data_IF_065230676285
#
_entry.id   IF_065230676285
#
_cell.length_a   1.000
_cell.length_b   1.000
_cell.length_c   1.000
_cell.angle_alpha   90.00
_cell.angle_beta   90.00
_cell.angle_gamma   90.00
#
_symmetry.space_group_name_H-M   'P 1'
#
loop_
_entity.id
_entity.type
_entity.pdbx_description
1 polymer ?
#
# COMPACT_ATOMS: atom_id res chain seq x y z
N UNK A 1 -23.38 10.07 -13.73
CA UNK A 1 -23.73 9.76 -12.37
C UNK A 1 -22.63 10.85 -11.87
N UNK A 2 -22.97 10.90 -10.20
CA UNK A 2 -22.17 11.43 -9.51
C UNK A 2 -21.99 11.14 -8.52
N UNK A 3 -20.48 11.15 -8.08
CA UNK A 3 -19.30 9.72 -7.33
C UNK A 3 -18.89 10.66 -6.56
N UNK A 4 -19.09 10.65 -4.81
CA UNK A 4 -18.27 10.98 -3.52
C UNK A 4 -17.42 10.01 -3.11
N UNK A 5 -15.93 10.76 -3.72
CA UNK A 5 -14.87 9.51 -3.07
C UNK A 5 -14.02 10.24 -2.44
N UNK A 6 -13.63 9.39 -1.31
CA UNK A 6 -12.50 9.74 0.12
C UNK A 6 -11.80 8.77 0.17
N UNK A 7 -10.26 9.24 -0.26
CA UNK A 7 -8.97 8.56 0.46
C UNK A 7 -8.12 9.53 1.41
N UNK A 8 -7.95 8.78 2.19
CA UNK A 8 -7.16 9.55 3.20
C UNK A 8 -5.64 9.33 3.29
N UNK A 9 -4.68 8.95 1.97
CA UNK A 9 -3.52 8.76 2.34
C UNK A 9 -3.36 8.88 0.99
N UNK A 10 -1.59 8.93 0.54
CA UNK A 10 -1.07 8.79 -0.77
C UNK A 10 -1.45 7.43 -1.82
N UNK A 11 -1.16 5.84 -1.25
CA UNK A 11 -1.68 5.10 -1.67
C UNK A 11 -2.80 4.78 -2.12
N UNK A 12 -3.79 5.63 -1.17
CA UNK A 12 -5.26 6.04 -1.37
C UNK A 12 -5.86 6.69 -2.97
N UNK A 13 -4.90 7.84 -3.01
CA UNK A 13 -4.73 8.93 -3.83
C UNK A 13 -4.43 8.11 -5.31
N UNK A 14 -3.33 7.48 -5.32
CA UNK A 14 -3.01 6.39 -6.37
C UNK A 14 -3.64 5.54 -7.12
N UNK A 15 -4.84 4.96 -6.32
CA UNK A 15 -5.60 3.88 -6.04
C UNK A 15 -7.21 4.73 -6.73
N UNK A 16 -7.72 5.82 -6.57
CA UNK A 16 -8.23 6.59 -6.27
C UNK A 16 -8.33 7.24 -7.98
N UNK A 17 -7.24 7.50 -8.30
CA UNK A 17 -6.94 7.95 -9.37
C UNK A 17 -7.19 7.48 -10.65
N UNK A 18 -6.71 6.01 -10.48
CA UNK A 18 -6.76 5.20 -11.22
C UNK A 18 -8.07 4.55 -11.31
N UNK A 19 -8.99 4.49 -10.24
CA UNK A 19 -10.29 4.12 -10.35
C UNK A 19 -11.28 5.41 -11.14
N UNK A 20 -10.83 6.93 -11.14
CA UNK A 20 -11.77 7.65 -11.36
C UNK A 20 -11.33 7.98 -13.17
N UNK A 21 -10.50 7.34 -13.12
CA UNK A 21 -9.61 7.42 -15.35
C UNK A 21 -10.81 6.05 -15.63
N UNK A 22 -10.48 5.47 -14.93
CA UNK A 22 -11.72 4.08 -15.29
C UNK A 22 -12.97 3.84 -15.48
N UNK A 23 -13.65 5.15 -14.14
CA UNK A 23 -15.19 5.48 -14.00
C UNK A 23 -15.49 6.50 -15.46
N UNK A 24 -14.70 7.22 -15.73
CA UNK A 24 -15.14 8.34 -16.87
C UNK A 24 -14.35 8.01 -17.90
N UNK A 25 -13.73 6.30 -18.47
CA UNK A 25 -14.22 5.68 -19.33
C UNK A 25 -15.68 4.93 -19.59
N UNK A 26 -15.96 4.48 -18.71
CA UNK A 26 -16.90 3.82 -18.56
C UNK A 26 -18.57 4.65 -18.46
N UNK A 27 -18.65 5.95 -17.51
CA UNK A 27 -19.57 6.59 -17.60
C UNK A 27 -18.99 8.16 -17.70
N UNK A 28 -19.32 8.50 -19.49
CA UNK A 28 -18.85 10.01 -19.63
C UNK A 28 -19.25 11.06 -19.52
N UNK A 29 -20.44 11.12 -18.52
CA UNK A 29 -20.84 11.84 -18.10
C UNK A 29 -20.92 11.90 -16.32
N UNK A 30 -19.93 11.78 -15.83
CA UNK A 30 -19.33 10.88 -14.55
C UNK A 30 -19.16 12.48 -14.12
N UNK A 31 -19.85 12.91 -12.79
CA UNK A 31 -18.66 14.29 -11.83
C UNK A 31 -18.31 13.31 -10.96
N UNK A 32 -17.23 13.84 -10.65
CA UNK A 32 -16.50 13.14 -9.30
C UNK A 32 -16.10 14.60 -8.59
N UNK A 33 -16.75 14.30 -7.08
CA UNK A 33 -16.12 14.74 -6.12
C UNK A 33 -15.25 13.78 -5.30
N UNK A 34 -14.03 14.98 -4.37
CA UNK A 34 -12.98 13.69 -4.07
C UNK A 34 -12.29 14.61 -2.71
N UNK A 35 -12.08 13.78 -2.05
CA UNK A 35 -11.11 13.82 -0.80
C UNK A 35 -10.15 12.78 -0.95
N UNK A 36 -8.74 13.33 -1.71
CA UNK A 36 -8.03 12.59 -1.69
C UNK A 36 -6.53 13.73 -1.82
N UNK A 37 -5.79 13.75 -3.42
CA UNK A 37 -4.48 14.25 -3.61
C UNK A 37 -4.37 14.55 -5.06
N UNK A 38 -3.34 14.86 -5.48
CA UNK A 38 -2.96 15.34 -6.70
C UNK A 38 -2.96 14.18 -7.98
N UNK A 39 -3.15 13.09 -7.55
CA UNK A 39 -3.74 12.24 -8.59
C UNK A 39 -4.92 11.70 -8.66
N UNK A 40 -5.92 12.22 -7.88
CA UNK A 40 -7.22 11.93 -8.12
C UNK A 40 -7.66 13.33 -8.59
N UNK A 41 -6.82 14.43 -8.47
CA UNK A 41 -7.24 15.71 -9.56
C UNK A 41 -7.17 15.22 -10.60
N UNK A 42 -6.00 15.47 -10.66
CA UNK A 42 -5.42 14.88 -12.38
C UNK A 42 -6.25 13.91 -12.84
N UNK A 43 -6.58 12.82 -12.28
CA UNK A 43 -7.62 12.06 -12.94
C UNK A 43 -8.98 12.69 -13.52
N UNK A 44 -9.45 13.79 -13.30
CA UNK A 44 -10.46 14.91 -13.46
C UNK A 44 -11.84 15.02 -12.38
N UNK A 45 -11.41 15.10 -10.87
CA UNK A 45 -12.17 14.69 -10.09
C UNK A 45 -12.05 16.34 -9.29
N UNK A 46 -13.24 17.08 -9.28
CA UNK A 46 -13.29 17.99 -7.92
C UNK A 46 -12.59 17.92 -6.59
N UNK A 47 -11.49 17.95 -6.20
CA UNK A 47 -10.89 18.22 -4.89
C UNK A 47 -11.19 18.90 -4.03
N UNK A 48 -11.81 18.99 -2.35
CA UNK A 48 -12.39 19.23 -1.54
C UNK A 48 -11.65 19.47 -0.74
N UNK A 49 -10.91 18.25 -0.12
CA UNK A 49 -9.53 18.25 0.68
C UNK A 49 -8.42 17.16 0.11
N UNK A 50 -7.40 17.72 0.42
CA UNK A 50 -6.19 16.82 0.55
C UNK A 50 -5.72 16.70 1.48
N UNK A 51 -5.17 14.88 1.15
CA UNK A 51 -5.04 13.99 1.95
C UNK A 51 -3.75 14.49 3.04
N UNK A 52 -3.14 15.51 2.64
CA UNK A 52 -1.94 15.71 3.51
C UNK A 52 -2.16 16.59 4.66
N UNK A 53 -3.76 17.59 4.66
CA UNK A 53 -4.64 18.02 5.55
C UNK A 53 -4.63 17.16 6.34
N UNK A 54 -4.82 15.81 5.95
CA UNK A 54 -5.64 14.79 6.94
C UNK A 54 -4.65 14.06 7.96
N UNK A 55 -3.22 13.86 7.43
CA UNK A 55 -2.20 13.67 7.75
C UNK A 55 -2.08 13.96 9.33
N UNK A 56 -2.63 13.65 10.14
CA UNK A 56 -2.33 13.14 11.80
C UNK A 56 -1.10 12.07 12.15
N UNK A 57 -0.32 12.16 12.20
CA UNK A 57 0.81 10.81 12.38
C UNK A 57 1.25 10.49 13.98
N UNK A 58 0.79 9.70 14.11
CA UNK A 58 1.26 9.26 15.73
C UNK A 58 0.08 9.26 16.91
N UNK A 59 0.65 7.96 17.62
CA UNK A 59 -0.63 8.11 18.68
C UNK A 59 -1.00 9.01 19.70
N UNK A 60 0.29 10.09 19.84
CA UNK A 60 0.29 11.22 20.72
C UNK A 60 -0.34 12.18 19.90
N UNK A 61 -0.38 12.36 18.61
CA UNK A 61 -0.94 13.66 17.73
C UNK A 61 -2.55 13.24 17.50
N UNK A 62 -2.74 11.73 17.49
CA UNK A 62 -4.28 11.61 17.52
C UNK A 62 -4.85 12.02 18.28
N UNK A 63 -4.60 12.13 19.58
CA UNK A 63 -5.02 12.40 20.93
C UNK A 63 -5.20 14.31 20.66
N UNK A 64 -4.01 14.51 20.64
CA UNK A 64 -4.00 16.28 20.77
C UNK A 64 -4.89 17.24 19.39
N UNK A 65 -5.56 16.18 18.38
CA UNK A 65 -6.12 16.60 17.23
C UNK A 65 -7.61 15.96 17.21
N UNK A 66 -7.76 15.28 18.19
CA UNK A 66 -9.46 14.49 18.24
C UNK A 66 -9.93 15.62 17.85
N UNK A 67 -10.20 17.05 18.02
CA UNK A 67 -11.21 17.98 17.29
C UNK A 67 -10.86 18.65 16.10
N UNK A 68 -10.07 18.21 15.51
CA UNK A 68 -9.29 18.78 14.41
C UNK A 68 -10.22 17.48 13.40
N UNK A 69 -10.13 15.96 13.66
CA UNK A 69 -10.90 14.61 13.03
C UNK A 69 -12.15 14.90 13.16
N UNK A 70 -12.81 15.36 14.41
CA UNK A 70 -14.21 15.88 14.39
C UNK A 70 -14.99 16.81 13.33
N UNK A 71 -13.92 17.86 13.19
CA UNK A 71 -14.88 18.97 12.58
C UNK A 71 -14.28 18.10 10.93
N UNK A 72 -12.91 17.49 10.72
CA UNK A 72 -13.20 17.03 9.39
C UNK A 72 -14.19 16.09 8.70
N UNK A 73 -14.71 15.34 9.68
CA UNK A 73 -16.15 14.19 9.39
C UNK A 73 -17.43 15.31 9.63
N UNK A 74 -17.33 16.55 10.53
CA UNK A 74 -18.47 17.07 10.07
C UNK A 74 -18.36 18.31 8.70
N UNK A 75 -17.53 18.37 8.24
CA UNK A 75 -17.26 19.02 6.94
C UNK A 75 -17.62 18.15 6.16
N UNK A 76 -17.26 17.16 6.19
CA UNK A 76 -17.23 15.85 4.79
C UNK A 76 -18.97 15.58 4.51
N UNK A 77 -19.41 15.36 5.91
CA UNK A 77 -20.59 15.16 6.01
C UNK A 77 -22.02 16.06 5.30
N UNK A 78 -21.33 17.57 5.89
CA UNK A 78 -22.31 18.44 5.32
C UNK A 78 -21.70 18.76 3.56
N UNK A 79 -20.86 18.56 3.10
CA UNK A 79 -20.31 18.15 1.84
C UNK A 79 -21.06 17.63 1.05
N UNK A 80 -20.84 15.88 1.60
CA UNK A 80 -21.33 15.01 0.68
C UNK A 80 -23.10 15.21 1.02
N UNK A 81 -23.94 16.22 1.43
CA UNK A 81 -25.03 15.93 1.55
C UNK A 81 -25.69 17.24 0.64
N UNK A 82 -24.32 18.05 0.70
CA UNK A 82 -24.69 19.13 -0.75
C UNK A 82 -24.53 19.06 -1.89
N UNK A 83 -23.64 18.23 -2.04
CA UNK A 83 -23.54 17.48 -3.37
C UNK A 83 -24.24 16.56 -3.86
N UNK A 84 -24.86 15.25 -2.89
CA UNK A 84 -25.88 14.40 -3.04
C UNK A 84 -25.06 13.45 -3.86
N UNK A 85 -24.41 12.74 -3.53
CA UNK A 85 -23.87 11.70 -4.66
C UNK A 85 -25.29 10.48 -5.33
N UNK A 86 -24.98 9.84 -6.24
CA UNK A 86 -25.45 8.48 -6.38
C UNK A 86 -24.69 7.41 -5.61
N UNK A 87 -23.78 7.70 -5.50
CA UNK A 87 -22.41 6.15 -4.89
C UNK A 87 -21.56 7.51 -3.74
N UNK A 88 -21.18 6.61 -2.74
CA UNK A 88 -20.32 7.03 -1.91
C UNK A 88 -19.07 6.17 -2.24
N UNK A 89 -18.46 6.58 -2.30
CA UNK A 89 -17.21 5.38 -2.62
C UNK A 89 -16.12 5.77 -1.61
N UNK A 90 -15.54 4.55 -0.53
CA UNK A 90 -14.60 4.81 -0.09
C UNK A 90 -13.50 3.75 0.10
N UNK A 91 -11.88 4.66 -0.39
CA UNK A 91 -10.88 3.52 -0.19
C UNK A 91 -10.37 4.24 1.12
N UNK A 92 -9.48 2.49 1.42
CA UNK A 92 -8.99 2.31 2.71
C UNK A 92 -9.23 2.80 4.09
N UNK A 93 -8.18 3.66 4.61
CA UNK A 93 -8.53 4.72 5.72
C UNK A 93 -9.64 4.74 6.63
N UNK A 94 -9.56 3.53 7.51
CA UNK A 94 -11.18 2.82 8.20
C UNK A 94 -11.13 3.62 9.01
N UNK A 95 -10.04 4.36 9.89
CA UNK A 95 -10.33 5.38 11.32
C UNK A 95 -11.52 6.38 10.92
N UNK A 96 -11.67 6.99 9.55
CA UNK A 96 -12.73 8.10 9.21
C UNK A 96 -13.49 7.30 8.57
N UNK A 97 -13.41 6.29 7.52
CA UNK A 97 -13.89 6.01 6.47
C UNK A 97 -15.34 4.90 7.12
N UNK A 98 -14.99 4.51 7.79
CA UNK A 98 -16.31 3.47 8.87
C UNK A 98 -16.80 4.60 9.69
N UNK A 99 -16.93 5.74 10.00
CA UNK A 99 -17.59 6.79 10.55
C UNK A 99 -18.66 6.93 9.75
N UNK A 100 -17.61 7.35 8.28
CA UNK A 100 -18.79 8.19 7.13
C UNK A 100 -19.79 7.31 6.41
N UNK A 101 -19.14 6.16 6.70
CA UNK A 101 -19.76 5.03 5.68
C UNK A 101 -21.67 4.57 7.17
N UNK A 102 -21.14 4.68 8.40
CA UNK A 102 -22.30 4.60 9.25
C UNK A 102 -22.75 5.42 9.50
N UNK A 103 -22.61 6.89 9.39
CA UNK A 103 -23.10 8.12 8.80
C UNK A 103 -24.12 8.13 7.99
N UNK A 104 -23.81 7.57 6.51
CA UNK A 104 -24.06 7.83 5.23
C UNK A 104 -24.75 6.39 4.71
N UNK A 105 -25.01 5.45 5.67
CA UNK A 105 -26.04 4.31 5.65
C UNK A 105 -27.35 4.73 6.43
N UNK A 106 -27.26 5.66 7.60
CA UNK A 106 -28.39 6.72 8.10
C UNK A 106 -29.06 7.53 7.22
N UNK A 107 -28.26 7.78 6.17
CA UNK A 107 -29.02 8.77 5.53
C UNK A 107 -29.50 8.33 3.83
N UNK A 108 -29.82 6.57 4.03
CA UNK A 108 -30.00 5.83 2.95
C UNK A 108 -29.07 6.12 1.52
N UNK A 109 -27.74 6.36 1.99
CA UNK A 109 -26.41 6.55 1.23
C UNK A 109 -26.53 5.13 0.16
N UNK A 110 -25.71 4.78 -1.29
CA UNK A 110 -25.34 3.37 -1.67
C UNK A 110 -23.80 3.91 -1.23
N UNK A 111 -23.26 2.74 -0.93
CA UNK A 111 -21.53 3.01 -0.36
C UNK A 111 -20.93 1.67 -0.92
N UNK A 112 -20.08 2.15 -1.48
CA UNK A 112 -18.76 1.04 -2.26
C UNK A 112 -17.83 1.10 -1.10
N UNK A 113 -17.19 0.37 -0.74
CA UNK A 113 -15.37 0.41 0.10
C UNK A 113 -14.51 -0.46 -0.81
N UNK A 114 -13.88 -0.01 -1.60
CA UNK A 114 -12.92 -0.26 -2.04
C UNK A 114 -11.51 -0.15 -1.12
N UNK A 115 -10.33 -1.39 -1.15
CA UNK A 115 -9.43 -1.73 -0.32
C UNK A 115 -9.62 -1.68 0.52
N UNK A 116 -10.33 -3.33 1.13
CA UNK A 116 -10.64 -3.68 2.28
C UNK A 116 -10.02 -3.15 3.58
N UNK A 117 -10.62 -3.09 4.94
CA UNK A 117 -9.98 -2.28 5.65
C UNK A 117 -8.76 -3.91 6.28
N UNK A 118 -8.03 -3.88 6.91
CA UNK A 118 -7.06 -5.21 7.28
C UNK A 118 -7.70 -5.82 8.78
N UNK A 119 -9.12 -6.04 8.24
CA UNK A 119 -9.72 -6.58 9.63
C UNK A 119 -9.36 -8.09 9.96
N UNK A 120 -8.86 -8.41 8.91
CA UNK A 120 -8.47 -9.94 8.98
C UNK A 120 -7.10 -10.23 9.65
N UNK A 121 -6.46 -9.13 10.00
CA UNK A 121 -5.15 -9.04 10.89
C UNK A 121 -5.55 -8.96 11.69
N UNK A 122 -6.67 -8.18 12.72
CA UNK A 122 -6.58 -7.47 13.60
C UNK A 122 -7.85 -6.93 14.20
N UNK A 123 -9.13 -7.34 14.82
CA UNK A 123 -10.34 -6.59 15.25
C UNK A 123 -11.60 -7.25 14.18
N UNK A 124 -11.33 -8.47 14.20
CA UNK A 124 -12.30 -9.27 13.17
C UNK A 124 -13.64 -8.87 13.41
N UNK A 125 -14.42 -8.52 14.40
CA UNK A 125 -15.99 -8.05 14.41
C UNK A 125 -16.13 -7.41 14.29
N UNK A 126 -14.94 -6.05 13.39
CA UNK A 126 -15.19 -4.79 12.64
C UNK A 126 -16.11 -5.29 11.25
N UNK A 127 -16.03 -6.54 11.11
CA UNK A 127 -16.68 -6.92 9.92
C UNK A 127 -18.30 -6.76 9.89
N UNK A 128 -18.52 -6.88 11.41
CA UNK A 128 -20.39 -7.29 11.37
C UNK A 128 -20.71 -5.37 11.24
N UNK A 129 -19.95 -4.26 11.14
CA UNK A 129 -20.09 -3.02 11.49
C UNK A 129 -19.94 -3.02 9.54
N UNK A 130 -19.07 -3.39 9.02
CA UNK A 130 -18.70 -3.13 7.87
C UNK A 130 -20.14 -3.77 7.19
N UNK A 131 -20.63 -4.89 7.18
CA UNK A 131 -21.59 -5.83 6.81
C UNK A 131 -23.06 -5.20 6.92
N UNK A 132 -22.94 -4.40 7.91
CA UNK A 132 -23.84 -3.37 8.23
C UNK A 132 -24.58 -2.41 6.94
N UNK A 133 -23.17 -1.75 7.07
CA UNK A 133 -22.98 -0.14 6.65
C UNK A 133 -22.66 0.08 5.35
N UNK A 134 -21.87 -1.33 4.78
CA UNK A 134 -21.09 -0.95 3.23
C UNK A 134 -22.04 -2.00 2.49
N UNK A 135 -22.70 -1.52 1.46
CA UNK A 135 -23.80 -2.18 0.30
C UNK A 135 -23.16 -2.69 -0.61
N UNK A 136 -21.44 -2.27 -0.98
CA UNK A 136 -20.31 -3.35 -1.81
C UNK A 136 -19.17 -3.41 -1.48
N UNK A 137 -18.36 -4.24 -1.03
CA UNK A 137 -17.04 -4.41 -0.49
C UNK A 137 -16.08 -4.78 -1.79
N UNK A 138 -15.06 -3.91 -2.31
CA UNK A 138 -14.27 -4.53 -3.29
C UNK A 138 -13.15 -4.69 -2.47
N UNK A 139 -12.54 -5.97 -2.71
CA UNK A 139 -11.71 -7.02 -1.96
C UNK A 139 -10.40 -6.49 -3.33
N UNK A 140 -8.89 -6.37 -2.61
CA UNK A 140 -7.63 -6.59 -3.71
C UNK A 140 -6.91 -7.71 -3.41
N UNK A 141 -7.05 -8.23 -2.34
CA UNK A 141 -6.26 -9.46 -1.70
C UNK A 141 -7.06 -10.52 -1.77
N UNK A 142 -6.49 -11.85 -2.56
CA UNK A 142 -7.34 -12.90 -2.84
C UNK A 142 -8.11 -13.78 -1.85
N UNK A 143 -7.11 -14.05 -0.97
CA UNK A 143 -7.98 -14.42 0.79
C UNK A 143 -8.62 -13.87 1.08
N UNK A 144 -9.05 -12.73 0.88
CA UNK A 144 -10.07 -11.73 1.42
C UNK A 144 -11.49 -12.36 0.98
N UNK A 145 -11.24 -12.77 0.13
CA UNK A 145 -13.18 -13.31 -0.33
C UNK A 145 -13.23 -14.24 0.86
N UNK A 146 -12.24 -15.58 0.89
CA UNK A 146 -12.51 -16.43 2.20
C UNK A 146 -12.44 -16.55 3.48
N UNK A 147 -11.82 -15.41 3.54
CA UNK A 147 -12.28 -14.32 4.92
C UNK A 147 -13.75 -14.07 5.18
N UNK A 148 -14.43 -13.14 4.00
CA UNK A 148 -15.51 -12.89 4.91
C UNK A 148 -16.48 -13.26 4.48
N UNK A 149 -16.12 -14.53 3.98
CA UNK A 149 -17.10 -15.48 3.69
C UNK A 149 -17.41 -16.44 4.29
N UNK A 150 -16.45 -16.76 6.07
CA UNK A 150 -16.70 -16.99 7.10
C UNK A 150 -17.62 -16.19 7.86
N UNK A 151 -18.03 -14.85 7.63
CA UNK A 151 -18.76 -13.80 8.30
C UNK A 151 -20.08 -13.74 7.44
N UNK A 152 -20.39 -14.68 6.67
CA UNK A 152 -21.54 -14.95 6.02
C UNK A 152 -22.08 -13.47 4.79
N UNK A 153 -20.97 -12.88 4.58
CA UNK A 153 -20.75 -11.18 4.13
C UNK A 153 -19.71 -11.53 2.76
N UNK A 154 -20.98 -11.50 1.05
CA UNK A 154 -20.34 -11.46 -0.14
C UNK A 154 -19.30 -10.20 -0.38
N UNK A 155 -18.14 -10.36 -1.05
CA UNK A 155 -17.20 -9.43 -0.99
C UNK A 155 -17.03 -9.81 -2.96
N UNK A 156 -16.42 -8.54 -3.55
CA UNK A 156 -16.36 -8.60 -4.65
C UNK A 156 -14.70 -8.85 -4.73
N UNK A 157 -14.16 -9.90 -5.28
CA UNK A 157 -12.64 -9.90 -5.53
C UNK A 157 -12.19 -8.82 -7.13
N UNK A 158 -11.83 -7.21 -6.68
CA UNK A 158 -11.76 -6.87 -8.25
C UNK A 158 -9.99 -7.08 -9.16
N UNK A 159 -9.25 -7.72 -8.58
CA UNK A 159 -7.69 -7.43 -8.53
C UNK A 159 -6.98 -6.74 -8.02
N UNK A 160 -5.93 -6.88 -7.59
CA UNK A 160 -4.69 -5.61 -6.93
C UNK A 160 -4.19 -4.59 -7.93
N UNK A 161 -4.48 -3.58 -7.18
CA UNK A 161 -4.08 -1.87 -8.00
C UNK A 161 -2.56 -2.24 -8.65
N UNK A 162 -1.55 -2.49 -7.24
CA UNK A 162 -0.35 -2.33 -7.67
C UNK A 162 0.04 -3.54 -9.24
N UNK A 163 -0.47 -4.22 -9.65
CA UNK A 163 -0.54 -4.95 -10.80
C UNK A 163 -0.26 -4.29 -12.24
N UNK A 164 -1.79 -3.21 -11.89
CA UNK A 164 -1.86 -2.11 -13.17
C UNK A 164 -0.79 -1.27 -13.26
N UNK A 165 -0.55 -0.70 -11.82
CA UNK A 165 1.14 0.21 -11.87
C UNK A 165 1.91 -0.47 -12.40
N UNK A 166 2.72 -1.52 -11.74
CA UNK A 166 3.49 -2.45 -11.97
C UNK A 166 3.69 -2.79 -13.29
N UNK A 167 2.66 -2.70 -14.35
CA UNK A 167 2.75 -2.93 -15.88
C UNK A 167 2.46 -2.20 -16.72
N UNK A 168 2.39 -0.77 -16.20
CA UNK A 168 2.37 0.37 -16.71
C UNK A 168 3.69 1.22 -16.66
N UNK A 169 4.74 0.34 -15.46
CA UNK A 169 6.09 1.05 -15.49
C UNK A 169 7.27 0.56 -15.81
N UNK A 170 6.78 -0.98 -16.06
CA UNK A 170 7.30 -2.27 -16.67
C UNK A 170 7.28 -1.67 -18.11
N UNK A 171 6.34 -1.28 -19.00
CA UNK A 171 5.83 -1.25 -20.18
C UNK A 171 6.85 0.60 -20.58
N UNK A 172 6.63 1.52 -19.72
CA UNK A 172 7.32 2.77 -19.17
C UNK A 172 9.00 2.59 -19.85
N UNK A 173 9.27 3.07 -20.83
CA UNK A 173 10.84 3.37 -20.84
C UNK A 173 11.40 4.73 -21.32
N UNK A 174 12.64 5.48 -20.88
CA UNK A 174 13.80 4.58 -20.65
C UNK A 174 13.73 4.26 -19.15
N UNK A 175 14.42 3.51 -18.79
CA UNK A 175 15.12 3.27 -17.55
C UNK A 175 16.37 4.17 -17.45
N UNK A 176 16.81 5.06 -16.49
CA UNK A 176 17.89 5.77 -16.21
C UNK A 176 18.57 5.24 -15.14
N UNK A 177 20.14 4.70 -16.18
CA UNK A 177 21.20 3.87 -15.85
C UNK A 177 21.25 4.90 -14.16
N UNK A 178 21.55 4.10 -12.91
CA UNK A 178 21.63 4.52 -11.76
C UNK A 178 23.05 3.95 -11.18
N UNK A 179 23.65 3.17 -11.71
CA UNK A 179 25.11 2.81 -12.00
C UNK A 179 25.79 1.66 -12.55
N UNK A 180 27.24 1.77 -13.46
CA UNK A 180 28.15 0.80 -13.94
C UNK A 180 28.21 -0.24 -13.20
N UNK A 181 27.62 -0.69 -11.73
CA UNK A 181 27.67 -1.91 -10.98
C UNK A 181 26.10 -2.20 -10.95
N UNK A 182 26.30 -3.59 -10.55
CA UNK A 182 24.86 -3.83 -10.12
C UNK A 182 24.21 -3.40 -8.85
N UNK A 183 23.06 -3.36 -9.20
CA UNK A 183 22.64 -2.51 -8.23
C UNK A 183 21.92 -3.03 -6.86
N UNK A 184 21.64 -3.03 -5.94
CA UNK A 184 21.23 -3.11 -4.83
C UNK A 184 20.11 -2.10 -4.09
N UNK A 185 18.90 -2.51 -3.79
CA UNK A 185 18.27 -1.43 -3.63
C UNK A 185 17.52 -1.23 -2.35
N UNK A 186 18.13 -0.26 -1.47
CA UNK A 186 17.18 -0.11 0.01
C UNK A 186 16.07 0.31 0.40
N UNK A 187 14.98 -0.27 0.76
CA UNK A 187 13.62 0.27 0.90
C UNK A 187 13.42 0.70 2.32
N UNK A 188 14.38 1.49 2.72
CA UNK A 188 14.54 1.45 4.73
C UNK A 188 12.52 1.77 5.15
N UNK A 189 11.73 2.57 4.29
CA UNK A 189 10.52 2.92 4.61
C UNK A 189 10.34 4.40 4.40
N UNK A 190 8.70 4.71 4.67
CA UNK A 190 7.95 5.98 4.78
C UNK A 190 8.25 6.82 5.51
N UNK A 191 8.65 6.59 6.77
CA UNK A 191 8.29 7.53 8.13
C UNK A 191 9.73 7.17 9.03
N UNK A 192 9.91 8.74 9.42
CA UNK A 192 11.30 9.23 9.68
C UNK A 192 11.57 7.42 10.96
N UNK A 193 10.82 7.39 11.90
CA UNK A 193 11.48 6.37 13.18
C UNK A 193 11.73 5.12 12.04
N UNK A 194 11.19 4.68 10.91
CA UNK A 194 11.55 3.34 10.11
C UNK A 194 13.01 3.59 9.94
N UNK A 195 12.87 4.51 9.33
CA UNK A 195 14.63 4.89 8.34
C UNK A 195 15.45 4.87 9.48
N UNK A 196 15.50 5.93 10.52
CA UNK A 196 16.74 5.89 11.71
C UNK A 196 16.65 4.50 12.09
N UNK A 197 15.61 3.86 12.29
CA UNK A 197 16.06 1.79 12.88
C UNK A 197 16.46 1.36 11.84
N UNK A 198 16.23 0.87 10.95
CA UNK A 198 16.68 -0.26 9.84
C UNK A 198 18.11 0.35 8.62
N UNK A 199 17.68 1.71 8.02
CA UNK A 199 18.73 2.13 7.09
C UNK A 199 20.55 1.96 8.08
N UNK A 200 20.62 2.41 9.31
CA UNK A 200 21.63 2.17 9.50
C UNK A 200 22.19 0.16 9.28
N UNK A 201 20.79 -0.59 9.54
CA UNK A 201 21.39 -1.84 9.51
C UNK A 201 22.08 -2.10 8.48
N UNK A 202 21.08 -1.78 7.30
CA UNK A 202 20.91 -1.96 5.59
C UNK A 202 22.20 -1.75 5.06
N UNK A 203 22.87 -0.26 5.79
CA UNK A 203 23.81 0.28 4.85
C UNK A 203 25.29 -0.55 5.59
N UNK A 204 25.14 -1.32 6.70
CA UNK A 204 26.25 -2.52 7.00
C UNK A 204 26.78 -3.11 6.24
N UNK A 205 26.05 -3.79 4.77
CA UNK A 205 25.81 -4.55 4.06
C UNK A 205 26.98 -3.84 2.96
N UNK A 206 26.85 -2.70 2.96
CA UNK A 206 27.73 -2.16 1.82
C UNK A 206 29.78 -2.63 1.97
N UNK A 207 29.95 -2.83 3.17
CA UNK A 207 31.15 -3.35 3.07
C UNK A 207 31.43 -4.75 2.87
N UNK A 208 30.34 -5.41 2.74
CA UNK A 208 30.65 -7.09 2.33
C UNK A 208 30.22 -7.23 1.18
N UNK A 209 29.80 -6.55 0.34
CA UNK A 209 29.34 -6.37 -1.42
C UNK A 209 30.01 -5.15 -2.36
N UNK A 210 31.06 -5.17 -1.99
CA UNK A 210 31.77 -3.89 -3.04
C UNK A 210 31.81 -4.05 -4.64
N UNK A 211 31.46 -5.08 -4.64
CA UNK A 211 31.08 -5.08 -6.32
C UNK A 211 29.85 -4.71 -7.03
N UNK A 212 28.77 -4.50 -5.29
CA UNK A 212 27.21 -3.98 -6.35
C UNK A 212 27.15 -1.94 -5.89
N UNK A 213 26.80 -1.22 -6.41
CA UNK A 213 26.00 -0.39 -5.98
C UNK A 213 24.86 -0.76 -5.31
N UNK A 214 24.94 0.04 -3.71
CA UNK A 214 23.78 0.29 -3.02
C UNK A 214 23.01 1.73 -3.48
N UNK A 215 22.11 1.87 -3.19
CA UNK A 215 20.83 2.89 -3.78
C UNK A 215 19.84 2.74 -2.77
N UNK A 216 19.34 3.88 -2.34
CA UNK A 216 18.65 4.17 -1.32
C UNK A 216 17.48 4.76 -2.22
N UNK A 217 15.92 4.29 -1.80
CA UNK A 217 14.60 5.19 -2.32
C UNK A 217 14.37 5.70 -1.21
N UNK A 218 14.67 6.85 -1.16
CA UNK A 218 14.03 8.22 -0.89
C UNK A 218 12.81 8.10 -0.88
N UNK A 219 11.86 8.35 0.48
CA UNK A 219 10.30 8.12 0.38
C UNK A 219 10.48 10.28 0.86
N UNK A 220 9.71 10.37 -0.30
CA UNK A 220 9.25 11.80 -0.74
C UNK A 220 8.80 12.69 0.26
N UNK A 221 8.10 12.05 0.90
CA UNK A 221 7.71 12.84 2.66
C UNK A 221 8.92 13.57 3.23
N UNK A 222 9.94 12.71 3.48
CA UNK A 222 11.10 12.48 4.04
C UNK A 222 11.88 13.82 3.32
N UNK A 223 12.90 14.68 4.81
CA UNK A 223 13.87 15.57 4.18
C UNK A 223 15.14 15.04 3.60
N UNK A 224 16.17 15.44 2.60
CA UNK A 224 17.13 14.88 2.30
C UNK A 224 18.27 14.62 3.50
N UNK A 225 18.24 15.92 4.71
CA UNK A 225 19.29 16.37 5.97
C UNK A 225 19.10 14.92 6.59
N UNK A 226 18.06 13.94 6.53
CA UNK A 226 17.62 12.88 7.29
C UNK A 226 18.19 11.72 6.98
N UNK A 227 18.34 11.69 5.65
CA UNK A 227 19.16 10.61 4.66
C UNK A 227 20.69 10.77 4.75
N UNK A 228 20.99 12.17 4.69
CA UNK A 228 22.53 12.13 4.76
C UNK A 228 23.39 12.14 6.37
N UNK A 229 22.29 11.93 7.01
CA UNK A 229 22.87 12.14 8.33
C UNK A 229 23.30 10.80 8.91
N UNK A 230 22.15 10.23 8.19
CA UNK A 230 22.61 7.90 8.58
C UNK A 230 23.01 7.92 7.41
N UNK A 231 23.52 8.23 6.36
CA UNK A 231 24.38 7.67 5.24
C UNK A 231 25.65 8.00 5.65
N UNK A 232 26.06 9.52 6.44
CA UNK A 232 27.52 9.88 6.54
C UNK A 232 28.43 9.99 5.41
N UNK A 233 29.60 9.13 5.41
CA UNK A 233 30.26 8.37 4.51
C UNK A 233 30.36 7.71 3.45
N UNK A 234 29.35 6.38 3.88
CA UNK A 234 29.24 5.40 2.96
C UNK A 234 28.97 5.47 1.45
N UNK A 235 29.42 4.58 0.78
CA UNK A 235 29.59 4.77 -0.43
C UNK A 235 28.29 4.10 -1.53
N UNK A 236 27.44 5.24 -1.08
CA UNK A 236 25.83 4.78 -1.74
C UNK A 236 25.09 5.82 -2.49
N UNK A 237 24.25 5.62 -3.32
CA UNK A 237 23.38 6.75 -4.10
C UNK A 237 21.91 6.81 -3.43
N UNK A 238 21.63 7.84 -3.23
CA UNK A 238 20.14 8.36 -2.59
C UNK A 238 19.39 8.93 -3.71
N UNK A 239 18.32 7.87 -4.68
CA UNK A 239 17.79 8.89 -5.29
C UNK A 239 15.88 8.96 -5.02
N UNK A 240 15.61 10.00 -5.16
CA UNK A 240 14.22 10.82 -4.78
C UNK A 240 13.22 9.97 -6.26
N UNK A 241 11.89 9.65 -5.66
CA UNK A 241 11.03 9.51 -6.65
C UNK A 241 11.66 8.87 -7.76
N UNK A 242 12.27 7.97 -7.48
CA UNK A 242 12.50 7.06 -8.66
C UNK A 242 12.70 5.67 -7.99
N UNK A 243 11.82 5.44 -7.23
CA UNK A 243 11.74 3.58 -6.56
C UNK A 243 11.38 2.89 -7.76
N UNK A 244 10.85 2.61 -8.91
CA UNK A 244 10.24 2.17 -9.58
C UNK A 244 11.69 2.08 -10.51
N UNK A 245 12.16 3.20 -11.10
CA UNK A 245 13.21 2.95 -12.09
C UNK A 245 14.55 2.11 -10.80
N UNK A 246 14.52 2.08 -10.00
CA UNK A 246 15.14 1.41 -9.33
C UNK A 246 15.29 0.05 -9.05
N UNK A 247 13.60 -0.45 -8.75
CA UNK A 247 13.56 -1.78 -9.00
C UNK A 247 13.37 -2.59 -9.67
N UNK A 248 13.32 -1.64 -11.45
CA UNK A 248 14.12 -2.29 -12.73
C UNK A 248 15.20 -2.52 -12.98
N UNK A 249 16.13 -2.10 -12.45
CA UNK A 249 17.63 -2.10 -12.20
C UNK A 249 17.97 -2.84 -10.99
N UNK A 250 17.54 -3.57 -9.96
CA UNK A 250 18.37 -3.97 -8.80
C UNK A 250 18.49 -5.71 -9.42
N UNK A 251 19.36 -5.81 -8.69
CA UNK A 251 19.80 -7.32 -8.67
C UNK A 251 19.04 -8.12 -7.02
N UNK A 252 18.92 -7.35 -6.28
CA UNK A 252 18.03 -7.59 -5.04
C UNK A 252 18.11 -6.81 -4.02
N UNK A 253 17.27 -6.74 -2.92
CA UNK A 253 16.71 -5.83 -2.50
C UNK A 253 16.56 -6.19 -0.58
N UNK A 254 16.67 -4.95 0.25
CA UNK A 254 16.42 -4.78 1.76
C UNK A 254 15.39 -3.75 1.70
N UNK A 255 14.49 -4.75 2.09
CA UNK A 255 13.25 -3.90 2.03
C UNK A 255 12.02 -4.05 2.96
N UNK A 256 11.10 -2.76 3.32
CA UNK A 256 10.70 -2.72 4.71
C UNK A 256 9.15 -3.50 4.75
N UNK A 257 8.90 -4.45 5.55
CA UNK A 257 7.54 -4.59 5.45
C UNK A 257 6.57 -3.33 5.30
N UNK A 258 5.67 -4.11 4.11
CA UNK A 258 4.74 -3.20 3.77
C UNK A 258 4.51 -3.06 2.28
N UNK A 259 3.43 -2.52 1.83
CA UNK A 259 3.28 -2.44 0.09
C UNK A 259 4.46 -2.64 -0.82
N UNK A 260 5.40 -2.22 -0.05
CA UNK A 260 7.07 -2.21 -0.88
C UNK A 260 7.91 -3.58 -1.29
N UNK A 261 6.99 -4.48 -0.15
CA UNK A 261 7.42 -6.04 -0.83
C UNK A 261 6.80 -6.54 -1.69
N UNK A 262 5.65 -6.08 -1.96
CA UNK A 262 4.38 -6.71 -2.86
C UNK A 262 5.02 -6.19 -4.13
N UNK A 263 5.09 -4.60 -4.26
CA UNK A 263 5.63 -3.97 -5.40
C UNK A 263 7.19 -4.75 -5.93
N UNK A 264 8.00 -4.71 -4.86
CA UNK A 264 9.41 -5.78 -5.80
C UNK A 264 9.07 -6.69 -5.97
N UNK A 265 8.08 -8.04 -5.18
CA UNK A 265 8.01 -8.57 -6.22
C UNK A 265 7.66 -8.60 -7.21
N UNK A 266 6.65 -7.86 -7.79
CA UNK A 266 5.94 -7.63 -8.65
C UNK A 266 6.93 -7.11 -10.19
N UNK A 267 7.89 -6.47 -9.25
CA UNK A 267 9.06 -6.27 -10.43
C UNK A 267 9.94 -7.12 -10.61
N UNK A 268 10.02 -8.41 -9.72
CA UNK A 268 11.00 -9.49 -9.69
C UNK A 268 12.02 -9.47 -9.63
N UNK A 269 12.32 -8.50 -8.47
CA UNK A 269 13.51 -8.32 -7.96
C UNK A 269 13.23 -9.36 -6.48
N UNK A 270 14.37 -9.80 -5.99
CA UNK A 270 15.01 -10.58 -5.02
C UNK A 270 15.04 -10.05 -3.66
N UNK A 271 14.07 -10.43 -2.75
CA UNK A 271 14.55 -9.23 -1.71
C UNK A 271 14.67 -9.81 0.05
N UNK A 272 15.10 -9.43 0.58
CA UNK A 272 14.57 -9.55 2.23
C UNK A 272 13.80 -8.40 2.92
N UNK A 273 13.08 -8.95 3.56
CA UNK A 273 11.89 -8.26 4.30
C UNK A 273 12.74 -7.90 5.42
N UNK A 274 13.11 -6.57 6.03
CA UNK A 274 13.44 -5.93 6.70
C UNK A 274 12.49 -5.38 7.93
N UNK A 275 12.46 -6.01 9.29
CA UNK A 275 11.36 -5.29 10.09
C UNK A 275 12.13 -5.19 11.35
N UNK A 276 12.08 -3.62 12.34
CA UNK A 276 12.23 -3.96 13.25
C UNK A 276 11.57 -1.76 13.68
N UNK A 277 10.87 -2.50 14.89
CA UNK A 277 9.98 -1.15 15.57
C UNK A 277 10.27 -1.31 16.95
N UNK A 278 9.11 -0.66 17.35
CA UNK A 278 9.15 -0.49 19.08
C UNK A 278 9.03 -1.59 19.74
N UNK A 279 9.94 -2.33 20.15
CA UNK A 279 9.73 -3.76 21.43
C UNK A 279 8.20 -3.78 22.17
N UNK A 280 8.05 -2.97 22.35
CA UNK A 280 6.85 -2.84 23.51
C UNK A 280 5.69 -2.98 22.69
N UNK A 281 5.88 -1.66 21.09
CA UNK A 281 4.29 -2.23 20.09
C UNK A 281 4.24 -2.98 19.38
N UNK A 282 5.50 -3.61 19.67
CA UNK A 282 5.59 -5.12 18.48
C UNK A 282 5.08 -6.23 19.10
N UNK A 283 5.55 -6.23 20.78
CA UNK A 283 5.11 -7.32 21.40
C UNK A 283 3.34 -7.20 21.99
N UNK A 284 3.03 -6.00 21.89
CA UNK A 284 0.93 -5.78 22.12
C UNK A 284 0.79 -6.43 20.89
N UNK A 285 1.29 -6.27 19.38
CA UNK A 285 0.76 -6.33 18.25
C UNK A 285 0.44 -7.49 17.82
N UNK A 286 2.24 -8.72 18.35
CA UNK A 286 2.00 -9.88 18.28
C UNK A 286 1.07 -10.81 19.23
N UNK A 287 0.53 -10.53 20.04
CA UNK A 287 -0.21 -10.68 20.80
C UNK A 287 -2.02 -10.31 20.10
N UNK A 288 -2.15 -9.64 19.35
CA UNK A 288 -3.62 -8.71 18.73
C UNK A 288 -3.79 -9.39 17.46
N UNK A 289 -2.54 -9.30 16.57
CA UNK A 289 -2.53 -9.40 15.28
C UNK A 289 -1.87 -11.47 14.89
N UNK A 290 -3.23 -11.84 14.49
CA UNK A 290 -3.57 -13.21 14.50
C UNK A 290 -2.77 -13.65 13.22
N UNK A 291 -1.46 -13.12 12.46
CA UNK A 291 -1.01 -13.29 11.10
C UNK A 291 0.54 -14.19 11.27
N UNK A 292 0.61 -15.32 10.37
CA UNK A 292 1.77 -15.61 10.42
C UNK A 292 3.56 -15.34 9.77
N UNK A 293 2.76 -13.99 9.16
CA UNK A 293 3.79 -12.90 8.02
C UNK A 293 3.66 -11.88 7.83
N UNK A 294 4.63 -10.82 8.11
CA UNK A 294 4.54 -9.30 7.88
C UNK A 294 4.86 -8.97 6.73
N UNK A 295 5.28 -9.71 5.68
CA UNK A 295 5.17 -9.43 4.42
C UNK A 295 4.11 -9.70 3.31
N UNK A 296 3.19 -8.97 2.49
CA UNK A 296 2.40 -8.93 1.72
C UNK A 296 2.63 -10.45 0.80
N UNK A 297 3.66 -11.03 0.46
CA UNK A 297 4.28 -11.47 -0.57
C UNK A 297 4.10 -13.08 0.10
N UNK A 298 4.37 -13.18 1.51
CA UNK A 298 4.67 -14.42 2.32
C UNK A 298 2.80 -14.66 2.80
N UNK A 299 2.48 -13.58 3.04
CA UNK A 299 0.47 -13.34 3.27
C UNK A 299 -0.36 -13.82 2.06
N UNK A 300 0.13 -13.53 1.18
CA UNK A 300 -0.71 -13.82 0.08
C UNK A 300 -0.47 -15.21 -0.71
N UNK A 301 0.90 -15.83 -0.90
CA UNK A 301 1.20 -16.99 -1.25
C UNK A 301 0.83 -17.74 -0.22
N UNK A 302 0.44 -17.90 1.16
CA UNK A 302 0.37 -18.37 2.84
C UNK A 302 1.85 -19.23 2.99
N UNK A 303 3.29 -18.84 2.32
CA UNK A 303 4.04 -19.47 2.20
C UNK A 303 5.21 -18.34 2.22
N UNK A 304 6.65 -19.54 3.11
CA UNK A 304 7.62 -18.26 3.37
C UNK A 304 8.58 -17.94 2.11
N UNK A 305 8.04 -17.65 0.68
CA UNK A 305 8.67 -16.89 -0.15
C UNK A 305 9.66 -16.05 -0.30
N UNK A 306 9.64 -14.86 0.76
CA UNK A 306 10.80 -14.41 1.11
C UNK A 306 11.22 -14.62 2.23
N UNK A 307 12.49 -14.29 2.58
CA UNK A 307 13.17 -14.16 4.12
C UNK A 307 12.54 -13.19 5.02
N UNK A 308 12.06 -13.18 5.89
CA UNK A 308 11.38 -12.11 6.71
C UNK A 308 12.49 -11.68 7.97
N UNK A 309 13.40 -10.90 8.26
CA UNK A 309 14.32 -10.80 9.63
C UNK A 309 13.15 -9.36 10.24
N UNK A 310 12.88 -10.27 11.22
CA UNK A 310 11.53 -9.73 11.93
C UNK A 310 12.58 -9.26 13.81
N UNK A 311 12.59 -7.75 14.03
CA UNK A 311 12.84 -7.37 15.49
C UNK A 311 14.60 -8.03 15.91
N UNK A 312 14.51 -8.47 16.48
CA UNK A 312 16.27 -9.21 16.79
C UNK A 312 16.57 -10.33 16.09
N UNK A 313 15.98 -10.87 15.14
CA UNK A 313 16.64 -11.41 13.72
C UNK A 313 16.92 -11.06 12.23
N UNK A 314 16.87 -9.01 12.87
CA UNK A 314 17.68 -8.17 11.79
C UNK A 314 18.91 -7.88 12.45
N UNK A 315 20.08 -9.07 12.54
CA UNK A 315 21.17 -8.34 12.61
C UNK A 315 22.10 -8.37 11.62
N UNK A 316 23.38 -7.93 11.31
CA UNK A 316 24.64 -7.85 10.88
C UNK A 316 24.82 -9.02 9.46
N UNK A 317 24.50 -10.30 10.94
CA UNK A 317 25.05 -11.85 10.23
C UNK A 317 23.90 -11.98 9.68
N UNK A 318 23.01 -12.12 10.18
CA UNK A 318 21.50 -12.57 9.41
C UNK A 318 21.16 -12.26 7.84
N UNK A 319 21.59 -10.81 7.83
CA UNK A 319 20.99 -10.00 7.07
C UNK A 319 22.11 -10.17 5.98
N UNK A 320 23.90 -10.25 6.56
CA UNK A 320 24.69 -10.63 5.54
C UNK A 320 24.22 -12.56 4.56
N UNK A 321 23.82 -13.15 5.71
CA UNK A 321 24.00 -14.30 5.26
C UNK A 321 22.44 -14.63 4.41
N UNK A 322 21.48 -13.71 4.53
CA UNK A 322 20.11 -13.77 3.61
C UNK A 322 20.14 -13.05 2.28
N UNK A 323 21.01 -11.92 2.27
CA UNK A 323 21.79 -11.47 0.71
C UNK A 323 22.55 -12.15 0.15
N UNK A 324 23.40 -12.70 0.91
CA UNK A 324 24.71 -13.38 -0.04
C UNK A 324 23.88 -14.64 -0.74
N UNK A 325 22.65 -15.42 0.03
CA UNK A 325 21.40 -17.01 -0.59
C UNK A 325 20.90 -16.01 -1.91
N UNK A 326 20.67 -14.95 -1.68
CA UNK A 326 19.83 -13.93 -2.89
C UNK A 326 20.98 -13.82 -3.61
N UNK A 327 22.01 -13.28 -3.51
CA UNK A 327 23.16 -12.97 -4.87
C UNK A 327 23.43 -14.43 -5.41
N UNK A 328 24.17 -15.60 -4.78
CA UNK A 328 24.55 -16.38 -5.24
C UNK A 328 23.76 -17.49 -5.36
N UNK A 329 22.94 -18.13 -4.80
CA UNK A 329 22.02 -19.27 -4.73
C UNK A 329 21.15 -19.42 -5.62
N UNK A 330 21.75 -20.13 -7.25
CA UNK A 330 20.92 -19.89 -8.47
C UNK A 330 19.63 -20.62 -8.18
N UNK A 331 19.27 -22.14 -7.22
CA UNK A 331 18.41 -22.75 -6.80
C UNK A 331 17.44 -21.95 -6.29
N UNK A 332 17.73 -21.37 -5.44
CA UNK A 332 16.70 -20.07 -4.59
C UNK A 332 16.23 -19.50 -5.44
N UNK A 333 16.87 -18.56 -6.55
CA UNK A 333 17.12 -17.56 -7.35
C UNK A 333 15.78 -17.99 -8.34
N UNK A 334 15.88 -19.53 -8.41
CA UNK A 334 15.13 -20.07 -9.51
C UNK A 334 13.53 -20.19 -8.88
N UNK A 335 13.56 -21.16 -7.25
CA UNK A 335 12.51 -20.92 -7.29
C UNK A 335 11.46 -19.54 -6.88
N UNK A 336 12.57 -18.71 -6.24
CA UNK A 336 11.70 -17.62 -6.00
C UNK A 336 11.03 -16.48 -7.31
N UNK A 337 11.61 -16.69 -8.46
CA UNK A 337 11.16 -16.57 -9.46
C UNK A 337 9.87 -16.78 -10.23
N UNK A 338 9.85 -18.61 -9.70
CA UNK A 338 8.57 -19.22 -9.77
C UNK A 338 7.26 -18.56 -9.06
N UNK A 339 7.81 -18.51 -8.02
CA UNK A 339 6.87 -18.09 -6.97
C UNK A 339 6.11 -16.68 -7.18
N UNK A 340 7.03 -15.87 -7.96
CA UNK A 340 6.37 -14.52 -7.83
C UNK A 340 5.89 -14.32 -9.34
N UNK A 341 6.21 -15.11 -10.05
CA UNK A 341 5.28 -15.69 -10.97
C UNK A 341 3.94 -16.36 -10.69
N UNK A 342 3.60 -16.71 -10.03
CA UNK A 342 2.44 -17.48 -9.34
C UNK A 342 1.45 -16.51 -8.46
N UNK A 343 2.23 -15.70 -7.88
CA UNK A 343 1.82 -14.48 -7.30
C UNK A 343 1.54 -13.26 -8.72
N UNK A 344 1.67 -13.03 -8.98
CA UNK A 344 1.22 -12.06 -10.14
C UNK A 344 0.53 -12.59 -10.64
N UNK A 345 0.16 -13.95 -10.97
CA UNK A 345 -1.09 -14.99 -11.62
C UNK A 345 -2.24 -14.98 -10.40
N UNK A 346 -2.11 -15.05 -9.17
CA UNK A 346 -2.98 -14.76 -8.04
C UNK A 346 -3.53 -13.74 -8.11
N UNK A 347 -2.88 -12.20 -8.19
CA UNK A 347 -3.23 -11.12 -8.18
C UNK A 347 -4.30 -10.72 -9.05
N UNK A 348 -3.97 -11.55 -10.06
CA UNK A 348 -5.21 -11.24 -11.61
C UNK A 348 -4.60 -10.41 -12.41
N UNK A 349 -4.57 -10.94 -13.85
CA UNK A 349 -4.17 -10.04 -14.95
C UNK A 349 -5.16 -8.97 -15.28
N UNK A 350 -6.32 -9.19 -14.08
CA UNK A 350 -7.10 -8.00 -14.30
C UNK A 350 -7.22 -6.55 -13.80
N UNK A 351 -7.46 -5.59 -14.51
CA UNK A 351 -7.29 -4.03 -14.62
C UNK A 351 -8.64 -3.58 -13.43
N UNK A 352 -7.80 -3.86 -11.94
CA UNK A 352 -8.40 -3.93 -10.86
C UNK A 352 -9.34 -2.78 -10.63
N UNK A 353 -8.76 -1.60 -11.03
CA UNK A 353 -9.51 -0.12 -11.27
C UNK A 353 -11.00 -0.47 -12.38
N UNK A 354 -10.91 -0.98 -13.48
CA UNK A 354 -11.97 -1.16 -14.54
C UNK A 354 -13.24 -1.86 -14.28
N UNK A 355 -12.47 -3.10 -13.21
CA UNK A 355 -13.60 -3.97 -12.30
C UNK A 355 -13.95 -3.49 -11.39
N UNK A 356 -13.44 -2.08 -10.32
CA UNK A 356 -14.19 -1.90 -9.42
C UNK A 356 -14.72 -0.97 -9.79
N UNK A 357 -14.18 0.09 -10.94
CA UNK A 357 -15.21 1.02 -11.57
C UNK A 357 -16.75 0.86 -12.56
N UNK A 358 -16.53 -0.70 -13.15
CA UNK A 358 -17.82 -1.68 -13.15
C UNK A 358 -18.82 -1.87 -11.93
N UNK A 359 -18.13 -2.46 -11.06
CA UNK A 359 -18.96 -2.96 -9.48
C UNK A 359 -19.97 -1.38 -8.96
N UNK A 360 -19.15 -0.30 -9.22
CA UNK A 360 -18.88 0.94 -8.61
C UNK A 360 -20.29 1.72 -9.40
N UNK A 361 -20.42 1.55 -10.89
CA UNK A 361 -21.09 2.06 -11.47
C UNK A 361 -22.43 0.93 -11.48
N UNK A 362 -22.45 0.24 -11.14
CA UNK A 362 -23.56 -0.99 -11.69
C UNK A 362 -24.02 -0.42 -9.60
N UNK A 363 -23.87 -0.54 -8.39
CA UNK A 363 -24.16 -0.43 -7.17
C UNK A 363 -24.98 1.29 -7.82
N UNK A 364 -24.14 2.51 -8.21
CA UNK A 364 -24.94 3.87 -8.24
C UNK A 364 -26.12 3.79 -9.49
N UNK A 365 -26.27 2.88 -10.42
CA UNK A 365 -27.56 3.39 -11.36
C UNK A 365 -28.56 1.78 -10.27
N UNK A 366 -28.29 1.36 -9.49
CA UNK A 366 -29.53 0.53 -8.90
C UNK A 366 -29.56 -0.97 -9.15
N UNK A 367 -28.52 -1.32 -10.57
CA UNK A 367 -28.57 -2.29 -10.66
C UNK A 367 -27.77 -3.78 -9.90
N UNK A 368 -28.43 -4.18 -8.60
CA UNK A 368 -27.60 -4.47 -7.37
C UNK A 368 -28.11 -6.35 -7.83
#
# INVERSE_FOLDING_TARGET
MRYYIIAGEASGDLVGGNLIRAIHEQDTHANVRCWGGDKMETAGATLIKHYRELAFMGFVEVITHLRAIFRNIEFCKKDILAYKPDVLVLIDYPGFNLRIAEWAKKQNMRIAYYVSPQVWAWKEKRVEKIKRDVDKMLVILPFEVDFYKKWDYKVTYVGHPLVEVVREEKNNVPVISLSDKPVIALLPGSRAQEIKVKLPIMLRMVKYFPEYCFVIAQASAQPDSLYKEIIGEEPVLLVKDQTYNLLKQAKAGLITSGTATLETALFGVPQVVCYKGNAVSFWLATKLVSVKYISLVNLIMDKPVVTELIQGELTEANLKTALTRLLQDEAYKKELKQDYETLWHSLGDKHASVNAAKEIISLASGNV
#
